data_IF_687150494913
#
_entry.id   IF_687150494913
#
_cell.length_a   1.000
_cell.length_b   1.000
_cell.length_c   1.000
_cell.angle_alpha   90.00
_cell.angle_beta   90.00
_cell.angle_gamma   90.00
#
_symmetry.space_group_name_H-M   'P 1'
#
loop_
_entity.id
_entity.type
_entity.pdbx_description
1 polymer ?
#
# COMPACT_ATOMS: atom_id res chain seq x y z
N UNK A 1 14.83 11.67 21.43
CA UNK A 1 14.68 11.78 19.73
C UNK A 1 14.56 12.83 18.85
N UNK A 2 15.83 13.31 18.36
CA UNK A 2 16.10 14.53 17.77
C UNK A 2 16.04 14.24 15.91
N UNK A 3 15.05 12.81 16.14
CA UNK A 3 15.37 12.17 14.59
C UNK A 3 14.54 12.47 13.47
N UNK A 4 13.34 12.97 13.53
CA UNK A 4 12.53 13.84 12.83
C UNK A 4 12.45 14.97 12.48
N UNK A 5 13.11 15.50 11.71
CA UNK A 5 12.51 16.89 10.75
C UNK A 5 11.65 16.48 9.74
N UNK A 6 10.44 16.81 9.94
CA UNK A 6 9.34 16.76 9.18
C UNK A 6 9.52 16.07 7.94
N UNK A 7 10.51 17.03 7.07
CA UNK A 7 10.89 16.50 5.26
C UNK A 7 11.51 15.04 5.55
N UNK A 8 12.16 14.87 6.57
CA UNK A 8 12.90 13.80 6.45
C UNK A 8 11.88 12.42 6.62
N UNK A 9 10.26 12.51 7.18
CA UNK A 9 9.85 11.64 7.31
C UNK A 9 9.16 11.54 5.97
N UNK A 10 8.50 12.90 5.54
CA UNK A 10 7.86 12.34 4.11
C UNK A 10 8.41 12.19 3.24
N UNK A 11 10.10 12.04 2.88
CA UNK A 11 11.08 11.78 1.81
C UNK A 11 10.93 10.24 2.21
N UNK A 12 10.88 9.86 2.95
CA UNK A 12 11.52 8.38 4.11
C UNK A 12 9.86 7.70 3.55
N UNK A 13 8.84 8.26 4.10
CA UNK A 13 7.50 7.71 3.61
C UNK A 13 7.22 7.86 1.43
N UNK A 14 7.64 9.23 1.30
CA UNK A 14 7.74 8.75 -0.18
C UNK A 14 8.62 7.74 -0.94
N UNK A 15 9.74 7.38 -0.26
CA UNK A 15 10.35 6.11 -0.91
C UNK A 15 9.96 4.76 -0.56
N UNK A 16 9.24 4.72 0.54
CA UNK A 16 8.71 3.60 0.59
C UNK A 16 7.36 3.43 -0.07
N UNK A 17 6.54 4.20 -0.23
CA UNK A 17 5.37 4.67 -1.40
C UNK A 17 6.09 3.76 -2.93
N UNK A 18 6.98 4.56 -3.15
CA UNK A 18 7.93 4.35 -4.77
C UNK A 18 8.30 2.94 -4.61
N UNK A 19 8.32 2.39 -3.57
CA UNK A 19 8.72 0.53 -3.82
C UNK A 19 7.63 -0.17 -3.55
N UNK A 20 6.67 0.40 -2.75
CA UNK A 20 5.46 -0.30 -2.79
C UNK A 20 4.49 -0.47 -4.16
N UNK A 21 5.04 0.83 -4.80
CA UNK A 21 4.69 0.87 -6.21
C UNK A 21 4.87 -0.03 -6.98
N UNK A 22 5.92 -0.19 -7.11
CA UNK A 22 7.10 -0.96 -8.20
C UNK A 22 7.14 -2.24 -8.07
N UNK A 23 6.85 -2.77 -6.43
CA UNK A 23 6.55 -4.11 -6.21
C UNK A 23 5.91 -5.05 -6.72
N UNK A 24 4.40 -4.94 -6.65
CA UNK A 24 4.17 -5.77 -7.84
C UNK A 24 3.94 -5.89 -8.97
N UNK A 25 4.54 -5.69 -10.01
CA UNK A 25 4.68 -5.38 -11.15
C UNK A 25 6.78 -5.70 -11.77
N UNK A 26 7.52 -5.20 -10.65
CA UNK A 26 8.79 -5.14 -11.00
C UNK A 26 10.00 -5.01 -10.09
N UNK A 27 9.18 -5.23 -8.99
CA UNK A 27 10.61 -6.03 -7.55
C UNK A 27 9.86 -7.52 -7.32
N UNK A 28 8.80 -7.62 -7.11
CA UNK A 28 8.11 -9.19 -6.78
C UNK A 28 7.48 -9.36 -7.80
N UNK A 29 7.20 -9.53 -9.17
CA UNK A 29 6.43 -9.45 -10.02
C UNK A 29 5.17 -10.71 -9.46
N UNK A 30 3.64 -10.07 -9.73
CA UNK A 30 2.40 -10.98 -9.67
C UNK A 30 2.01 -12.07 -11.01
N UNK A 31 1.52 -12.96 -10.67
CA UNK A 31 1.26 -13.78 -12.19
C UNK A 31 0.62 -13.06 -13.20
N UNK A 32 1.71 -14.06 -14.23
CA UNK A 32 1.18 -12.99 -15.83
C UNK A 32 0.03 -13.54 -15.89
N UNK A 33 -0.61 -13.03 -16.97
CA UNK A 33 -1.96 -12.90 -17.73
C UNK A 33 -2.10 -14.18 -18.16
N UNK A 34 -3.53 -15.19 -17.99
CA UNK A 34 -3.56 -16.45 -18.47
C UNK A 34 -3.46 -16.59 -20.47
N UNK A 35 -3.19 -17.51 -20.34
CA UNK A 35 -3.01 -18.14 -21.74
C UNK A 35 -4.50 -17.95 -22.97
N UNK A 36 -5.64 -17.21 -22.04
CA UNK A 36 -7.11 -17.30 -22.81
C UNK A 36 -6.74 -15.61 -22.03
N UNK A 37 -6.20 -14.74 -22.05
CA UNK A 37 -6.41 -13.40 -21.98
C UNK A 37 -7.07 -12.84 -20.49
N UNK A 38 -7.47 -14.10 -19.33
CA UNK A 38 -7.71 -13.67 -18.16
C UNK A 38 -6.96 -13.46 -16.97
N UNK A 39 -7.12 -12.07 -16.35
CA UNK A 39 -6.14 -11.81 -15.40
C UNK A 39 -6.67 -12.60 -14.02
N UNK A 40 -5.59 -12.83 -13.01
CA UNK A 40 -6.33 -13.50 -11.75
C UNK A 40 -6.36 -12.74 -10.65
N UNK A 41 -6.63 -12.93 -9.69
CA UNK A 41 -7.23 -12.08 -8.10
C UNK A 41 -5.64 -11.24 -7.87
N UNK A 42 -4.68 -12.25 -7.82
CA UNK A 42 -3.32 -11.78 -7.69
C UNK A 42 -2.98 -10.39 -8.47
N UNK A 43 -3.57 -10.08 -9.52
CA UNK A 43 -3.37 -9.01 -10.61
C UNK A 43 -4.30 -8.11 -9.96
N UNK A 44 -5.13 -8.09 -9.92
CA UNK A 44 -5.60 -6.77 -9.16
C UNK A 44 -5.51 -6.37 -7.57
N UNK A 45 -5.42 -7.15 -6.84
CA UNK A 45 -4.18 -7.21 -5.79
C UNK A 45 -3.14 -6.28 -6.02
N UNK A 46 -2.50 -7.03 -6.75
CA UNK A 46 -1.24 -5.63 -7.44
C UNK A 46 -1.42 -4.46 -7.82
N UNK A 47 -2.40 -4.27 -8.67
CA UNK A 47 -2.94 -3.01 -8.99
C UNK A 47 -3.44 -1.83 -7.83
N UNK A 48 -3.80 -2.45 -7.11
CA UNK A 48 -4.73 -1.80 -5.66
C UNK A 48 -3.07 -1.27 -4.69
N UNK A 49 -2.43 -2.27 -4.58
CA UNK A 49 -0.75 -2.12 -3.69
C UNK A 49 -0.38 -1.22 -4.71
N UNK A 50 -0.03 -1.34 -6.06
CA UNK A 50 0.56 0.22 -7.04
C UNK A 50 -0.19 1.57 -7.13
N UNK A 51 -1.74 1.36 -7.21
CA UNK A 51 -2.92 2.42 -6.57
C UNK A 51 -2.42 3.21 -5.43
N UNK A 52 -2.20 2.14 -4.17
CA UNK A 52 -2.37 3.04 -3.01
C UNK A 52 -0.76 3.28 -2.83
N UNK A 53 0.42 2.74 -3.15
CA UNK A 53 1.64 2.94 -3.52
C UNK A 53 1.78 5.17 -4.37
N UNK A 54 1.12 4.67 -5.35
CA UNK A 54 1.06 5.89 -5.97
C UNK A 54 0.42 7.26 -5.51
N UNK A 55 -0.97 6.69 -4.65
CA UNK A 55 -1.38 7.56 -3.88
C UNK A 55 -0.58 8.56 -2.40
N UNK A 56 -0.05 7.31 -1.89
CA UNK A 56 1.13 7.59 -1.12
C UNK A 56 2.43 8.53 -1.28
N UNK A 57 3.09 8.54 -2.56
CA UNK A 57 3.48 9.35 -3.49
C UNK A 57 3.26 10.72 -3.72
N UNK A 58 1.68 10.62 -3.83
CA UNK A 58 1.28 11.77 -4.30
C UNK A 58 1.29 12.82 -2.63
N UNK A 59 0.40 12.12 -1.85
CA UNK A 59 -0.12 12.56 -0.24
C UNK A 59 1.82 13.24 0.03
N UNK A 60 2.33 12.79 0.16
CA UNK A 60 3.83 12.81 0.46
C UNK A 60 4.84 13.97 -0.37
N UNK A 61 4.36 14.11 -1.74
CA UNK A 61 4.80 15.20 -2.17
C UNK A 61 4.17 16.28 -1.83
N UNK A 62 3.06 16.44 -1.68
CA UNK A 62 1.75 17.36 -1.24
C UNK A 62 2.45 17.50 0.44
N UNK A 63 2.69 16.91 0.93
CA UNK A 63 2.51 17.32 2.28
C UNK A 63 4.35 17.87 2.64
N UNK A 64 5.11 17.66 1.71
CA UNK A 64 6.52 18.34 1.53
C UNK A 64 6.24 20.44 1.20
N UNK A 65 5.36 20.48 0.24
CA UNK A 65 4.86 21.38 0.29
C UNK A 65 4.23 22.77 0.89
N UNK A 66 3.21 21.37 1.22
CA UNK A 66 2.13 21.98 2.54
C UNK A 66 2.43 22.69 3.90
N UNK A 67 2.50 23.86 4.78
CA UNK A 67 2.71 24.26 5.97
C UNK A 67 1.83 24.09 6.75
N UNK A 68 0.28 23.73 6.33
CA UNK A 68 -0.19 23.62 7.18
C UNK A 68 -0.34 22.28 8.15
N UNK A 69 -0.59 22.55 9.47
CA UNK A 69 -0.70 21.37 10.14
C UNK A 69 -1.62 20.85 10.27
N UNK A 70 -3.07 20.94 9.91
CA UNK A 70 -4.25 20.39 9.81
C UNK A 70 -4.18 19.50 8.77
N UNK A 71 -3.90 20.03 7.41
CA UNK A 71 -3.76 19.12 6.16
C UNK A 71 -2.71 17.95 6.13
N UNK A 72 -1.99 18.52 6.49
CA UNK A 72 -0.45 17.51 6.49
C UNK A 72 -0.89 16.33 7.93
N UNK A 73 -1.80 16.41 8.56
CA UNK A 73 -2.34 14.97 9.51
C UNK A 73 -3.37 14.70 8.47
N UNK A 74 -4.11 15.19 7.88
CA UNK A 74 -5.03 14.80 7.33
C UNK A 74 -4.42 13.73 5.62
N UNK A 75 -3.52 14.07 4.97
CA UNK A 75 -2.75 13.62 4.57
C UNK A 75 -2.14 12.02 5.05
N UNK A 76 -1.29 12.21 6.41
CA UNK A 76 -1.18 10.77 7.05
C UNK A 76 -1.77 10.36 7.27
N UNK A 77 -3.47 10.72 7.41
CA UNK A 77 -4.65 9.49 7.98
C UNK A 77 -4.89 8.70 6.62
N UNK A 78 -4.72 9.57 5.41
CA UNK A 78 -5.06 8.95 4.43
C UNK A 78 -4.08 7.71 4.03
N UNK A 79 -2.49 8.18 4.29
CA UNK A 79 -1.51 7.11 3.82
C UNK A 79 -1.12 6.11 4.93
N UNK A 80 -2.18 5.86 6.37
CA UNK A 80 -2.44 4.82 7.25
C UNK A 80 -3.07 4.07 6.30
N UNK A 81 -4.17 4.51 6.00
CA UNK A 81 -5.48 4.41 5.29
C UNK A 81 -5.02 3.39 4.50
N UNK A 82 -4.42 3.79 3.63
CA UNK A 82 -3.91 3.40 2.21
C UNK A 82 -2.73 2.44 2.69
N UNK A 83 -1.90 2.25 3.38
CA UNK A 83 -1.24 1.17 3.87
C UNK A 83 -1.93 -0.10 4.32
N UNK A 84 -2.49 0.34 5.52
CA UNK A 84 -3.51 -0.71 5.91
C UNK A 84 -4.55 -1.58 4.95
N UNK A 85 -5.34 -1.00 4.00
CA UNK A 85 -5.98 -1.62 2.83
C UNK A 85 -4.82 -2.49 1.93
N UNK A 86 -3.53 -2.31 1.62
CA UNK A 86 -2.47 -2.89 1.02
C UNK A 86 -2.56 -4.10 1.95
N UNK A 87 -2.00 -4.19 3.29
CA UNK A 87 -2.27 -5.81 3.84
C UNK A 87 -3.23 -6.52 4.08
N UNK A 88 -4.86 -5.29 4.44
CA UNK A 88 -5.65 -6.04 5.25
C UNK A 88 -6.19 -6.88 4.07
N UNK A 89 -6.34 -6.50 2.04
CA UNK A 89 -7.07 -6.74 1.49
C UNK A 89 -6.37 -7.94 0.55
N UNK A 90 -4.96 -8.01 0.56
CA UNK A 90 -4.58 -9.10 -0.31
C UNK A 90 -4.47 -10.26 0.88
N UNK A 91 -4.37 -10.26 1.80
CA UNK A 91 -4.88 -11.45 3.06
C UNK A 91 -5.91 -11.86 3.35
N UNK A 92 -7.01 -11.15 2.97
CA UNK A 92 -8.17 -11.60 2.60
C UNK A 92 -9.09 -11.28 3.87
N UNK A 93 -8.55 -10.43 4.72
CA UNK A 93 -9.33 -10.32 6.33
C UNK A 93 -10.48 -9.11 5.43
N UNK A 94 -10.09 -8.14 4.74
CA UNK A 94 -11.52 -7.65 3.78
C UNK A 94 -11.52 -8.38 2.46
N UNK A 95 -12.62 -9.23 2.54
CA UNK A 95 -13.04 -9.38 1.37
C UNK A 95 -13.92 -8.35 -0.02
N UNK A 96 -12.79 -8.33 -0.69
CA UNK A 96 -13.53 -7.40 -1.77
C UNK A 96 -13.65 -7.95 -3.36
N UNK A 97 -15.08 -8.31 -3.15
CA UNK A 97 -15.25 -8.59 -4.68
C UNK A 97 -14.85 -7.82 -6.06
N UNK A 98 -14.37 -9.10 -6.94
CA UNK A 98 -14.08 -7.98 -8.24
C UNK A 98 -14.59 -8.22 -9.21
N UNK A 99 -16.05 -9.06 -9.04
CA UNK A 99 -16.70 -9.66 -10.19
C UNK A 99 -17.26 -10.77 -9.84
N UNK A 100 -17.88 -11.17 -10.35
CA UNK A 100 -18.80 -12.49 -10.41
C UNK A 100 -17.56 -13.27 -11.86
N UNK A 101 -17.45 -14.88 -10.94
CA UNK A 101 -16.82 -15.23 -12.12
C UNK A 101 -17.97 -16.16 -12.65
N UNK A 102 -17.09 -16.99 -13.73
CA UNK A 102 -18.05 -17.86 -14.53
C UNK A 102 -19.21 -19.26 -14.04
N UNK A 103 -18.48 -19.19 -13.01
CA UNK A 103 -19.26 -20.34 -11.87
C UNK A 103 -19.99 -19.66 -11.28
N UNK A 104 -20.27 -18.43 -11.15
CA UNK A 104 -21.64 -17.89 -10.51
C UNK A 104 -20.60 -17.12 -9.08
N UNK A 105 -19.56 -17.74 -8.96
CA UNK A 105 -19.16 -17.51 -7.48
C UNK A 105 -18.65 -15.89 -7.70
N UNK A 106 -18.45 -14.91 -6.06
CA UNK A 106 -17.82 -14.07 -6.32
C UNK A 106 -16.02 -13.73 -6.46
N UNK A 107 -15.45 -13.48 -7.50
CA UNK A 107 -13.97 -13.64 -7.29
C UNK A 107 -12.90 -12.47 -6.10
N UNK A 108 -12.58 -12.91 -5.23
CA UNK A 108 -12.02 -11.55 -4.35
C UNK A 108 -10.85 -11.21 -4.79
N UNK A 109 -9.98 -10.38 -4.71
CA UNK A 109 -8.97 -9.54 -4.59
C UNK A 109 -8.40 -10.82 -3.38
N UNK A 110 -7.15 -10.74 -3.48
CA UNK A 110 -6.28 -11.86 -2.47
C UNK A 110 -5.30 -12.58 -3.41
N UNK A 111 -4.15 -13.03 -2.76
CA UNK A 111 -3.24 -14.16 -3.37
C UNK A 111 -4.06 -15.15 -3.88
N UNK A 112 -3.20 -15.59 -4.63
CA UNK A 112 -3.46 -16.80 -5.23
C UNK A 112 -3.28 -17.99 -4.63
N UNK A 113 -3.94 -19.30 -5.02
CA UNK A 113 -4.14 -20.30 -4.04
C UNK A 113 -3.62 -21.57 -4.23
N UNK A 114 -2.24 -21.69 -5.26
CA UNK A 114 -1.74 -22.60 -5.17
C UNK A 114 -0.39 -21.91 -5.26
N UNK A 115 0.52 -22.98 -4.73
CA UNK A 115 1.87 -22.63 -3.91
C UNK A 115 2.69 -22.89 -5.32
N UNK A 116 2.36 -23.22 -6.91
CA UNK A 116 3.27 -23.02 -7.77
C UNK A 116 3.62 -21.66 -8.45
N UNK A 117 2.36 -20.59 -7.88
CA UNK A 117 2.33 -19.70 -8.41
C UNK A 117 3.17 -18.68 -8.75
N UNK A 118 3.78 -17.75 -9.45
CA UNK A 118 4.51 -16.63 -9.71
C UNK A 118 4.89 -15.54 -8.32
N UNK A 119 3.38 -15.49 -8.04
CA UNK A 119 3.35 -14.53 -7.15
C UNK A 119 3.31 -14.89 -5.18
N UNK A 120 3.69 -16.35 -5.50
CA UNK A 120 4.34 -16.70 -3.77
C UNK A 120 5.35 -17.06 -4.04
N UNK A 121 5.89 -17.62 -4.98
CA UNK A 121 7.48 -17.47 -5.15
C UNK A 121 8.16 -16.59 -4.84
N UNK A 122 7.65 -15.69 -5.22
CA UNK A 122 8.13 -14.20 -5.16
C UNK A 122 7.99 -12.88 -4.00
N UNK A 123 6.93 -14.24 -3.11
CA UNK A 123 6.32 -13.91 -1.57
C UNK A 123 6.16 -12.12 -2.04
N UNK A 124 5.72 -11.84 -3.14
CA UNK A 124 4.80 -10.83 -3.45
C UNK A 124 4.24 -10.11 -2.24
N UNK A 125 3.06 -10.78 -1.67
CA UNK A 125 2.12 -9.88 -1.17
C UNK A 125 2.82 -9.94 0.75
N UNK A 126 3.61 -10.83 0.73
CA UNK A 126 4.34 -10.05 1.99
C UNK A 126 5.21 -9.21 2.43
N UNK A 127 5.96 -9.07 1.00
CA UNK A 127 6.69 -7.77 0.93
C UNK A 127 5.83 -6.35 1.07
N UNK A 128 4.99 -6.65 -0.26
CA UNK A 128 3.81 -5.40 0.23
C UNK A 128 2.67 -5.34 1.45
N UNK A 129 2.95 -6.42 2.07
CA UNK A 129 2.17 -6.77 3.31
C UNK A 129 2.78 -5.87 4.50
N UNK A 130 4.22 -6.32 4.53
CA UNK A 130 5.43 -5.71 5.30
C UNK A 130 5.73 -4.06 5.37
N UNK A 131 5.50 -3.71 3.99
CA UNK A 131 5.70 -2.14 3.69
C UNK A 131 4.52 -1.35 3.59
N UNK A 132 2.93 -2.25 3.48
CA UNK A 132 2.31 -1.24 3.78
C UNK A 132 2.21 -1.04 5.52
N UNK A 133 2.41 -1.93 6.24
CA UNK A 133 2.43 -1.73 7.77
C UNK A 133 3.50 -1.26 8.24
N UNK A 134 4.98 -1.11 7.67
CA UNK A 134 5.42 0.19 8.04
C UNK A 134 5.15 1.21 7.72
N UNK A 135 4.93 1.65 6.42
CA UNK A 135 4.63 3.15 6.02
C UNK A 135 2.65 3.52 7.10
N UNK A 136 2.08 2.65 7.27
CA UNK A 136 1.23 3.16 8.58
C UNK A 136 1.30 2.98 9.89
N UNK A 137 2.65 2.49 10.32
CA UNK A 137 3.52 2.95 11.48
C UNK A 137 3.99 4.18 11.76
N UNK A 138 4.82 4.58 10.36
CA UNK A 138 5.39 5.30 10.64
C UNK A 138 4.54 6.85 10.48
N UNK A 139 3.61 6.51 9.94
CA UNK A 139 2.41 7.43 9.47
C UNK A 139 1.89 8.16 10.73
N UNK A 140 1.44 6.87 11.57
CA UNK A 140 1.08 7.16 12.55
C UNK A 140 1.82 7.96 13.88
N UNK A 141 2.97 7.31 13.94
CA UNK A 141 4.01 7.93 14.21
C UNK A 141 3.97 9.65 14.16
N UNK A 142 4.03 9.61 13.26
CA UNK A 142 4.09 11.44 12.45
C UNK A 142 2.76 12.06 13.03
N UNK A 143 1.60 11.69 12.83
CA UNK A 143 0.84 11.69 13.42
C UNK A 143 0.65 12.19 14.89
N UNK A 144 0.97 11.82 15.68
CA UNK A 144 1.00 11.52 17.01
C UNK A 144 2.12 12.56 17.87
N UNK A 145 3.03 12.32 16.86
CA UNK A 145 4.21 13.74 16.97
C UNK A 145 3.24 15.39 16.73
N UNK A 146 3.07 15.17 15.64
CA UNK A 146 2.67 16.38 15.07
C UNK A 146 1.47 17.30 16.21
N UNK A 147 0.34 15.90 17.03
CA UNK A 147 -0.55 16.56 17.87
C UNK A 147 0.27 16.72 18.91
N UNK A 148 1.15 15.94 19.68
CA UNK A 148 1.77 16.24 20.78
C UNK A 148 2.64 17.61 21.06
N UNK A 149 3.03 18.17 20.10
CA UNK A 149 3.95 19.41 19.72
C UNK A 149 2.97 19.84 19.96
N UNK A 150 2.77 21.04 21.26
CA UNK A 150 2.45 22.12 21.77
C UNK A 150 2.75 23.42 21.01
N UNK A 151 1.80 24.20 19.84
CA UNK A 151 2.70 25.51 19.19
C UNK A 151 3.43 26.29 20.64
N UNK A 152 4.28 26.06 20.16
CA UNK A 152 5.29 26.99 21.10
C UNK A 152 5.64 28.75 19.82
#
# INVERSE_FOLDING_TARGET
MKILKSKTVNILVLFLGLVLALTPFVIAPVCPPMANGMRMSCYYSGLLATGAGIGIIITSIISIFVKNKVINVILYIVNVVAGLSVHLIPNRIIKISIGMGIDGNPRFMGYCMKDSMECIKHNTFTIVSILGIAISIISSIYIVYVLIKKDK
#
